data_IF_115538548325
#
_entry.id   IF_115538548325
#
_cell.length_a   1.000
_cell.length_b   1.000
_cell.length_c   1.000
_cell.angle_alpha   90.00
_cell.angle_beta   90.00
_cell.angle_gamma   90.00
#
_symmetry.space_group_name_H-M   'P 1'
#
loop_
_entity.id
_entity.type
_entity.pdbx_description
1 polymer ?
#
# COMPACT_ATOMS: atom_id res chain seq x y z
N UNK A 1 -55.99 -30.21 62.84
CA UNK A 1 -56.02 -31.04 63.79
C UNK A 1 -56.11 -32.40 62.33
N UNK A 2 -54.78 -33.56 62.59
CA UNK A 2 -53.57 -33.73 63.45
C UNK A 2 -52.40 -33.71 62.16
N UNK A 3 -51.37 -34.07 63.01
CA UNK A 3 -50.17 -34.81 62.35
C UNK A 3 -50.02 -35.93 62.00
N UNK A 4 -49.30 -36.45 60.85
CA UNK A 4 -48.10 -37.78 61.12
C UNK A 4 -47.37 -37.74 60.27
N UNK A 5 -45.94 -38.12 60.51
CA UNK A 5 -44.98 -37.83 59.82
C UNK A 5 -44.16 -39.33 59.57
N UNK A 6 -42.81 -38.65 58.59
CA UNK A 6 -41.88 -39.74 57.98
C UNK A 6 -41.94 -40.18 56.51
N UNK A 7 -41.01 -39.91 55.93
CA UNK A 7 -39.53 -39.88 56.10
C UNK A 7 -38.69 -40.50 55.35
N UNK A 8 -37.80 -40.42 54.59
CA UNK A 8 -36.84 -41.24 53.98
C UNK A 8 -36.10 -40.55 52.65
N UNK A 9 -34.68 -40.04 52.88
CA UNK A 9 -33.24 -39.74 52.23
C UNK A 9 -33.45 -39.33 50.82
N UNK A 10 -32.77 -37.82 50.74
CA UNK A 10 -32.61 -37.07 49.58
C UNK A 10 -30.97 -37.89 48.93
N UNK A 11 -31.61 -38.84 48.01
CA UNK A 11 -29.94 -38.90 47.06
C UNK A 11 -29.48 -37.64 46.61
N UNK A 12 -27.96 -38.23 46.10
CA UNK A 12 -27.09 -36.80 46.11
C UNK A 12 -27.21 -36.70 44.30
N UNK A 13 -26.92 -35.61 43.93
CA UNK A 13 -26.97 -34.82 42.01
C UNK A 13 -25.70 -35.56 41.43
N UNK A 14 -26.43 -35.69 40.09
CA UNK A 14 -25.59 -36.00 39.14
C UNK A 14 -25.62 -35.06 38.37
N UNK A 15 -24.36 -34.61 38.30
CA UNK A 15 -23.67 -33.67 37.60
C UNK A 15 -23.64 -34.11 35.80
N UNK A 16 -24.67 -33.62 35.12
CA UNK A 16 -24.85 -33.45 33.57
C UNK A 16 -25.69 -32.42 32.83
N UNK A 17 -25.39 -31.25 33.10
CA UNK A 17 -24.64 -30.61 31.68
C UNK A 17 -24.18 -29.51 31.62
N UNK A 18 -22.71 -29.07 31.78
CA UNK A 18 -22.58 -27.83 31.52
C UNK A 18 -21.18 -27.83 30.71
N UNK A 19 -21.21 -27.91 29.63
CA UNK A 19 -20.13 -27.83 28.46
C UNK A 19 -20.27 -27.62 27.15
N UNK A 20 -21.11 -26.85 26.73
CA UNK A 20 -21.82 -26.20 25.56
C UNK A 20 -21.17 -24.82 25.47
N UNK A 21 -19.78 -24.26 26.05
CA UNK A 21 -20.03 -22.80 25.95
C UNK A 21 -18.03 -22.30 25.46
N UNK A 22 -17.28 -23.58 24.47
CA UNK A 22 -16.14 -23.05 24.31
C UNK A 22 -16.15 -23.56 22.61
N UNK A 23 -16.42 -23.72 22.20
CA UNK A 23 -16.29 -24.19 20.18
C UNK A 23 -17.08 -23.34 19.30
N UNK A 24 -16.86 -21.73 19.76
CA UNK A 24 -17.64 -20.25 18.68
C UNK A 24 -16.08 -19.42 18.70
N UNK A 25 -15.20 -19.56 19.15
CA UNK A 25 -14.05 -18.43 19.47
C UNK A 25 -13.01 -18.76 18.70
N UNK A 26 -12.70 -20.03 17.56
CA UNK A 26 -11.43 -20.31 16.80
C UNK A 26 -11.94 -20.54 15.46
N UNK A 27 -13.19 -19.84 14.87
CA UNK A 27 -13.38 -20.10 13.68
C UNK A 27 -13.04 -18.68 12.92
N UNK A 28 -13.39 -17.83 13.64
CA UNK A 28 -12.53 -16.16 13.15
C UNK A 28 -11.43 -15.79 13.24
N UNK A 29 -10.51 -16.64 13.88
CA UNK A 29 -9.20 -16.15 13.76
C UNK A 29 -8.54 -17.44 12.66
N UNK A 30 -9.23 -18.18 11.95
CA UNK A 30 -8.44 -18.71 11.15
C UNK A 30 -8.77 -18.33 9.71
N UNK A 31 -9.73 -16.89 9.35
CA UNK A 31 -9.87 -16.88 7.64
C UNK A 31 -8.73 -15.61 7.48
N UNK A 32 -8.22 -15.02 8.88
CA UNK A 32 -7.25 -14.18 8.60
C UNK A 32 -5.59 -14.44 8.52
N UNK A 33 -5.32 -16.18 8.78
CA UNK A 33 -3.94 -16.40 8.23
C UNK A 33 -4.13 -16.98 6.49
N UNK A 34 -5.25 -16.84 6.06
CA UNK A 34 -4.97 -16.99 4.44
C UNK A 34 -4.48 -16.47 3.71
N UNK A 35 -4.51 -14.96 3.45
CA UNK A 35 -4.11 -13.81 2.49
C UNK A 35 -2.44 -14.42 2.71
N UNK A 36 -1.49 -14.80 3.10
CA UNK A 36 0.04 -14.32 3.35
C UNK A 36 0.53 -15.13 2.65
N UNK A 37 0.34 -16.40 1.84
CA UNK A 37 0.88 -17.26 1.54
C UNK A 37 0.87 -17.76 0.06
N UNK A 38 0.25 -16.76 -0.70
CA UNK A 38 0.01 -17.07 -2.61
C UNK A 38 1.63 -15.88 -2.73
N UNK A 39 2.56 -16.61 -2.00
CA UNK A 39 3.80 -16.04 -2.88
C UNK A 39 3.99 -17.25 -4.25
N UNK A 40 3.69 -16.33 -5.64
CA UNK A 40 4.23 -16.89 -6.77
C UNK A 40 4.67 -16.33 -7.55
N UNK A 41 4.63 -14.94 -8.00
CA UNK A 41 5.38 -13.88 -8.22
C UNK A 41 5.80 -12.43 -7.63
N UNK A 42 6.50 -11.60 -7.64
CA UNK A 42 6.20 -10.46 -6.18
C UNK A 42 5.22 -9.60 -6.65
N UNK A 43 5.54 -8.54 -5.89
CA UNK A 43 4.92 -6.91 -6.47
C UNK A 43 3.28 -7.67 -5.44
N UNK A 44 2.50 -6.14 -5.68
CA UNK A 44 0.87 -5.89 -5.17
C UNK A 44 0.03 -5.52 -5.98
N UNK A 45 -1.25 -5.67 -5.14
CA UNK A 45 -2.40 -4.51 -5.58
C UNK A 45 -2.34 -3.53 -5.96
N UNK A 46 -2.53 -2.32 -6.93
CA UNK A 46 -2.59 -0.93 -6.74
C UNK A 46 -3.57 -0.24 -5.41
N UNK A 47 -4.20 -1.30 -4.84
CA UNK A 47 -5.41 -1.36 -3.41
C UNK A 47 -4.37 -1.30 -2.30
N UNK A 48 -3.58 -2.17 -2.36
CA UNK A 48 -2.99 -2.81 -1.66
C UNK A 48 -1.47 -1.80 -1.31
N UNK A 49 -1.12 -1.30 -2.27
CA UNK A 49 -0.11 -0.71 -2.12
C UNK A 49 -0.72 0.93 -1.45
N UNK A 50 -1.56 1.76 -1.90
CA UNK A 50 -2.40 2.66 -1.37
C UNK A 50 -2.44 2.40 0.05
N UNK A 51 -3.23 1.29 0.31
CA UNK A 51 -3.33 0.95 1.71
C UNK A 51 -1.99 0.83 2.64
N UNK A 52 -1.26 0.93 2.04
CA UNK A 52 0.32 1.10 3.12
C UNK A 52 0.98 1.93 2.94
N UNK A 53 0.51 3.01 1.87
CA UNK A 53 1.12 4.28 1.93
C UNK A 53 0.24 5.45 3.26
N UNK A 54 -0.70 4.87 3.48
CA UNK A 54 -1.63 5.52 4.05
C UNK A 54 -1.53 5.26 5.41
N UNK A 55 -1.04 4.49 5.73
CA UNK A 55 -0.47 4.15 7.10
C UNK A 55 0.99 4.76 7.30
N UNK A 56 1.82 5.55 6.36
CA UNK A 56 2.83 6.30 6.64
C UNK A 56 2.61 7.33 7.43
N UNK A 57 3.35 7.88 9.27
CA UNK A 57 2.81 8.71 9.47
C UNK A 57 2.96 10.23 8.97
N UNK A 58 3.64 10.46 7.66
CA UNK A 58 3.86 11.59 7.04
C UNK A 58 2.62 12.04 5.74
N UNK A 59 1.73 10.93 5.42
CA UNK A 59 0.76 10.92 4.44
C UNK A 59 -0.66 10.68 4.84
N UNK A 60 -0.97 12.27 4.30
CA UNK A 60 -2.29 12.21 4.82
C UNK A 60 -3.16 11.74 3.96
N UNK A 61 -3.02 11.15 2.49
CA UNK A 61 -3.70 10.29 1.86
C UNK A 61 -2.97 9.79 0.58
N UNK A 62 -3.21 8.92 -0.19
CA UNK A 62 -2.15 8.51 -1.14
C UNK A 62 -3.51 7.94 -2.24
N UNK A 63 -2.76 7.75 -3.39
CA UNK A 63 -4.04 7.16 -4.63
C UNK A 63 -2.53 6.62 -5.27
N UNK A 64 -3.00 5.05 -5.52
CA UNK A 64 -2.00 4.57 -6.59
C UNK A 64 -3.26 3.70 -7.56
N UNK A 65 -2.98 4.26 -8.79
CA UNK A 65 -4.08 3.33 -9.96
C UNK A 65 -3.23 2.82 -11.16
N UNK A 66 -4.06 2.19 -11.57
CA UNK A 66 -3.48 1.76 -13.47
C UNK A 66 -4.15 2.16 -14.51
N UNK A 67 -4.09 3.13 -15.60
CA UNK A 67 -4.71 3.39 -16.43
C UNK A 67 -4.59 2.94 -17.84
N UNK A 68 -6.06 2.64 -18.70
CA UNK A 68 -5.50 1.95 -19.95
C UNK A 68 -5.40 3.30 -20.90
N UNK A 69 -4.32 3.09 -21.62
CA UNK A 69 -4.34 3.94 -22.88
C UNK A 69 -4.69 2.69 -24.50
N UNK A 70 -5.38 3.19 -25.50
CA UNK A 70 -5.46 2.12 -26.71
C UNK A 70 -5.46 3.34 -27.57
N UNK A 71 -4.17 2.88 -28.52
CA UNK A 71 -3.46 3.64 -29.10
C UNK A 71 -3.50 2.52 -30.59
N UNK A 72 -4.31 2.86 -31.30
CA UNK A 72 -5.13 1.56 -32.48
C UNK A 72 -5.18 0.45 -31.81
N UNK A 73 -4.16 -0.57 -31.98
CA UNK A 73 -4.23 -2.06 -31.65
C UNK A 73 -3.60 -2.04 -30.73
N UNK A 74 -2.42 -1.17 -30.17
CA UNK A 74 -1.40 -1.17 -28.83
C UNK A 74 -2.55 -1.01 -27.48
N UNK A 75 -2.27 -1.78 -26.54
CA UNK A 75 -2.83 -1.36 -25.38
C UNK A 75 -1.42 -1.06 -24.26
N UNK A 76 -1.42 -0.30 -23.76
CA UNK A 76 -0.56 0.69 -22.83
C UNK A 76 -1.25 0.63 -21.20
N UNK A 77 -0.27 0.58 -20.41
CA UNK A 77 -0.81 0.54 -19.02
C UNK A 77 0.16 1.79 -18.42
N UNK A 78 -0.56 2.53 -17.28
CA UNK A 78 0.05 3.38 -16.86
C UNK A 78 -0.26 3.38 -15.39
N UNK A 79 1.05 3.04 -14.66
CA UNK A 79 0.83 2.98 -13.04
C UNK A 79 1.10 4.92 -12.42
N UNK A 80 0.00 5.04 -12.03
CA UNK A 80 0.22 6.37 -11.21
C UNK A 80 0.36 6.14 -9.30
N UNK A 81 1.23 7.11 -9.07
CA UNK A 81 1.71 6.69 -7.71
C UNK A 81 1.70 8.09 -7.09
N UNK A 82 0.44 8.65 -6.73
CA UNK A 82 0.17 10.52 -6.18
C UNK A 82 0.20 10.03 -4.26
N UNK A 83 0.76 10.63 -3.91
CA UNK A 83 0.99 11.25 -1.96
C UNK A 83 0.56 12.40 -1.81
N UNK A 84 -0.18 12.34 -0.73
CA UNK A 84 -0.50 13.22 -0.67
C UNK A 84 -0.22 13.52 1.03
N UNK A 85 1.23 14.43 0.86
CA UNK A 85 1.60 14.49 2.29
C UNK A 85 0.61 15.52 3.32
N UNK A 86 1.30 14.95 4.51
CA UNK A 86 0.50 16.16 5.66
C UNK A 86 1.53 17.22 6.05
N UNK A 87 0.49 18.22 6.44
CA UNK A 87 1.16 19.42 5.96
C UNK A 87 2.35 19.81 7.14
N UNK A 88 2.12 19.15 7.98
CA UNK A 88 3.64 19.02 9.04
C UNK A 88 4.68 18.45 8.40
N UNK A 89 4.60 17.80 6.67
CA UNK A 89 5.73 16.84 6.64
C UNK A 89 5.90 17.85 4.97
N UNK A 90 7.13 17.34 5.03
CA UNK A 90 8.29 17.47 3.35
C UNK A 90 8.64 16.43 3.20
N UNK A 91 9.30 16.39 1.40
CA UNK A 91 10.17 15.56 1.16
C UNK A 91 11.80 15.92 1.58
N UNK A 92 12.64 14.99 2.73
CA UNK A 92 13.78 15.17 2.88
C UNK A 92 15.26 14.83 2.28
N UNK A 93 14.95 13.58 1.84
CA UNK A 93 15.44 12.93 0.92
C UNK A 93 14.91 12.33 -0.62
N UNK A 94 15.17 13.59 -1.57
CA UNK A 94 14.40 13.13 -2.60
C UNK A 94 15.04 12.15 -3.63
N UNK A 95 16.18 11.70 -3.09
CA UNK A 95 16.66 10.39 -4.29
C UNK A 95 15.61 9.37 -3.67
N UNK A 96 16.14 9.18 -2.61
CA UNK A 96 15.11 7.63 -1.70
C UNK A 96 13.70 8.06 -2.35
N UNK A 97 13.30 9.04 -2.18
CA UNK A 97 11.81 9.56 -2.13
C UNK A 97 10.87 9.07 -4.05
N UNK A 98 11.95 9.50 -4.92
CA UNK A 98 11.47 9.44 -6.07
C UNK A 98 11.35 7.54 -6.55
N UNK A 99 13.16 7.05 -5.96
CA UNK A 99 13.24 5.60 -6.13
C UNK A 99 12.28 4.89 -5.20
N UNK A 100 12.12 4.66 -4.05
CA UNK A 100 10.83 4.52 -3.54
C UNK A 100 9.35 4.88 -4.14
N UNK A 101 8.94 5.64 -5.23
CA UNK A 101 7.90 6.27 -5.67
C UNK A 101 7.81 5.26 -6.95
N UNK A 102 9.24 5.17 -7.66
CA UNK A 102 9.02 4.14 -9.18
C UNK A 102 8.68 2.82 -8.60
N UNK A 103 9.66 2.48 -7.43
CA UNK A 103 9.73 1.19 -7.18
C UNK A 103 8.03 0.22 -6.34
N UNK A 104 7.53 1.40 -6.31
CA UNK A 104 6.01 1.51 -6.10
C UNK A 104 5.36 1.13 -7.00
N UNK A 105 5.03 2.27 -7.75
CA UNK A 105 4.50 1.60 -8.79
C UNK A 105 5.04 0.19 -9.74
N UNK A 106 6.36 0.19 -9.79
CA UNK A 106 6.87 -1.13 -10.48
C UNK A 106 6.80 -2.48 -9.68
N UNK A 107 5.47 -2.11 -8.49
CA UNK A 107 5.71 -3.01 -7.72
C UNK A 107 4.08 -3.80 -8.07
N UNK A 108 3.31 -2.73 -8.56
CA UNK A 108 2.12 -2.93 -9.20
C UNK A 108 1.61 -4.08 -10.16
N UNK A 109 1.10 -4.59 -9.68
CA UNK A 109 1.16 -6.78 -10.34
C UNK A 109 -0.40 -6.92 -11.08
N UNK A 110 -1.19 -5.95 -11.31
CA UNK A 110 -2.63 -5.76 -12.11
C UNK A 110 -2.49 -5.89 -13.48
N UNK A 111 -1.33 -5.13 -14.13
CA UNK A 111 -0.51 -5.08 -15.96
C UNK A 111 0.56 -4.60 -15.40
N UNK A 112 1.51 -4.68 -16.17
CA UNK A 112 2.86 -4.35 -16.31
C UNK A 112 2.58 -2.81 -16.82
N UNK A 113 3.19 -2.02 -16.05
CA UNK A 113 2.91 -0.56 -16.51
C UNK A 113 4.14 -0.38 -17.89
N UNK A 114 3.74 0.26 -19.03
CA UNK A 114 4.33 1.23 -20.22
C UNK A 114 5.16 2.23 -19.31
N UNK A 115 4.56 2.83 -18.24
CA UNK A 115 5.16 3.14 -17.54
C UNK A 115 4.67 4.31 -15.95
N UNK A 116 5.41 4.54 -15.24
CA UNK A 116 4.82 5.15 -14.03
C UNK A 116 5.48 6.43 -13.42
N UNK A 117 4.35 6.36 -13.01
CA UNK A 117 3.96 8.05 -12.46
C UNK A 117 4.31 8.38 -11.39
N UNK A 118 5.28 9.41 -10.41
CA UNK A 118 5.31 9.65 -9.29
C UNK A 118 5.03 11.54 -9.02
N UNK A 119 4.05 11.33 -8.08
CA UNK A 119 3.43 12.73 -7.57
C UNK A 119 3.87 12.96 -6.32
N UNK A 120 3.68 13.79 -5.19
CA UNK A 120 4.32 14.73 -4.32
C UNK A 120 2.96 15.75 -4.50
N UNK A 121 2.12 15.77 -3.64
CA UNK A 121 1.34 16.87 -3.44
C UNK A 121 1.00 17.45 -2.12
N UNK A 122 0.18 18.50 -1.93
CA UNK A 122 -0.39 18.77 -0.48
C UNK A 122 -1.80 18.77 -0.43
N UNK A 123 -2.24 19.18 0.64
CA UNK A 123 -3.69 18.77 0.94
C UNK A 123 -4.59 19.69 0.07
N UNK A 124 -4.01 20.67 -0.61
CA UNK A 124 -4.68 21.80 -1.72
C UNK A 124 -4.86 21.10 -3.31
N UNK A 125 -3.87 19.57 -3.15
CA UNK A 125 -3.69 19.33 -4.26
C UNK A 125 -2.58 19.84 -5.56
N UNK A 126 -2.04 20.72 -4.70
CA UNK A 126 -0.54 21.66 -5.34
C UNK A 126 0.33 20.40 -4.82
N UNK A 127 1.63 20.43 -6.18
CA UNK A 127 2.68 20.13 -6.11
C UNK A 127 3.81 20.14 -5.03
N UNK A 128 4.19 19.82 -4.07
CA UNK A 128 4.82 19.96 -3.23
C UNK A 128 6.26 20.12 -3.21
N UNK A 129 6.96 21.20 -3.14
CA UNK A 129 8.52 21.63 -3.06
C UNK A 129 9.28 20.78 -2.52
N UNK A 130 9.85 19.86 -3.65
CA UNK A 130 11.65 19.27 -3.25
C UNK A 130 12.00 19.16 -4.61
N UNK A 131 13.09 18.67 -4.02
CA UNK A 131 14.78 18.50 -5.33
C UNK A 131 14.63 17.79 -6.12
N UNK A 132 13.35 17.67 -7.12
CA UNK A 132 13.01 16.43 -7.98
C UNK A 132 14.06 16.65 -9.15
N UNK A 133 15.21 17.46 -9.48
CA UNK A 133 15.95 17.76 -10.55
C UNK A 133 17.44 17.02 -10.37
N UNK A 134 17.85 17.20 -8.68
CA UNK A 134 18.86 16.38 -8.26
C UNK A 134 18.42 15.27 -8.46
N UNK A 135 17.27 14.55 -7.38
CA UNK A 135 16.79 13.33 -7.58
C UNK A 135 16.70 12.31 -8.50
N UNK A 136 16.40 13.02 -9.92
CA UNK A 136 16.41 12.62 -11.33
C UNK A 136 17.75 12.03 -11.80
N UNK A 137 18.48 13.68 -11.96
CA UNK A 137 20.11 13.41 -11.87
C UNK A 137 20.87 12.11 -11.04
N UNK A 138 20.36 11.77 -9.70
CA UNK A 138 21.10 11.19 -9.00
C UNK A 138 21.12 9.95 -9.43
N UNK A 139 19.48 9.83 -10.29
CA UNK A 139 18.82 8.36 -10.78
C UNK A 139 19.47 8.29 -12.22
N UNK A 140 19.83 8.79 -12.57
CA UNK A 140 20.39 9.25 -14.03
C UNK A 140 18.88 9.18 -15.05
N UNK A 141 18.00 9.91 -14.46
CA UNK A 141 16.54 9.85 -15.18
C UNK A 141 16.22 11.18 -15.73
N UNK A 142 17.03 11.85 -15.57
CA UNK A 142 16.83 13.38 -16.37
C UNK A 142 16.06 12.98 -18.10
N UNK A 143 15.07 14.21 -17.56
CA UNK A 143 13.94 14.45 -18.74
C UNK A 143 13.91 15.78 -18.79
N UNK A 144 13.67 16.20 -20.07
CA UNK A 144 13.26 17.59 -20.46
C UNK A 144 11.46 17.45 -20.45
N UNK A 145 10.86 16.28 -20.58
CA UNK A 145 9.66 16.31 -20.82
C UNK A 145 8.91 16.28 -19.15
N UNK A 146 10.17 15.74 -18.51
CA UNK A 146 9.52 15.77 -17.05
C UNK A 146 9.87 17.39 -16.13
N UNK A 147 10.79 18.12 -16.98
CA UNK A 147 11.52 19.54 -16.21
C UNK A 147 9.48 20.26 -16.57
N UNK A 148 9.10 19.73 -18.20
CA UNK A 148 7.78 20.49 -18.20
C UNK A 148 6.50 20.12 -17.40
N UNK A 149 6.41 18.66 -17.17
CA UNK A 149 5.14 18.09 -16.44
C UNK A 149 5.49 18.48 -15.01
N UNK A 150 6.50 18.75 -14.35
CA UNK A 150 6.64 19.37 -13.21
C UNK A 150 5.87 20.54 -13.02
N UNK A 151 6.21 21.57 -13.98
CA UNK A 151 6.02 22.83 -13.88
C UNK A 151 4.79 23.00 -14.21
N UNK A 152 3.89 22.05 -14.96
CA UNK A 152 2.58 22.21 -15.17
C UNK A 152 1.88 21.29 -14.67
N UNK A 153 2.12 20.32 -14.00
CA UNK A 153 1.01 19.34 -13.27
C UNK A 153 1.56 18.82 -12.12
N UNK A 154 2.65 19.10 -11.43
CA UNK A 154 3.70 18.42 -10.54
C UNK A 154 3.60 17.31 -10.49
N UNK A 155 4.31 16.35 -11.47
CA UNK A 155 4.42 15.04 -11.41
C UNK A 155 5.64 14.85 -12.74
N UNK A 156 6.35 13.67 -12.41
CA UNK A 156 7.18 12.54 -12.97
C UNK A 156 7.29 11.45 -13.91
N UNK A 157 6.98 11.28 -14.89
CA UNK A 157 6.37 10.12 -15.42
C UNK A 157 8.23 9.71 -16.29
N UNK A 158 7.89 8.36 -16.21
CA UNK A 158 9.04 7.51 -16.64
C UNK A 158 8.67 6.17 -17.60
N UNK A 159 9.07 5.71 -18.79
CA UNK A 159 8.86 4.64 -19.29
C UNK A 159 9.41 3.89 -18.86
N UNK A 160 8.71 2.43 -19.18
CA UNK A 160 9.18 1.32 -18.79
C UNK A 160 10.75 0.82 -19.04
N UNK A 161 10.95 1.40 -19.95
CA UNK A 161 12.16 1.14 -21.30
C UNK A 161 13.39 2.06 -20.38
N UNK A 162 13.08 3.28 -19.81
CA UNK A 162 13.85 3.71 -18.90
C UNK A 162 14.42 3.08 -17.79
N UNK A 163 13.32 2.49 -16.94
CA UNK A 163 13.65 1.99 -15.27
C UNK A 163 13.48 0.70 -15.50
N UNK A 164 13.22 0.35 -16.63
CA UNK A 164 12.86 -1.49 -16.20
C UNK A 164 14.11 -2.20 -16.04
N UNK A 165 15.32 -1.95 -16.70
CA UNK A 165 17.07 -2.20 -16.76
C UNK A 165 17.57 -2.04 -15.08
N UNK A 166 16.88 -0.56 -14.54
CA UNK A 166 17.21 -0.44 -12.98
C UNK A 166 16.45 -0.92 -11.63
N UNK A 167 15.46 -1.21 -12.26
CA UNK A 167 14.25 -1.53 -10.91
C UNK A 167 14.37 -3.42 -11.13
N UNK A 168 14.66 -4.12 -12.24
CA UNK A 168 14.46 -5.46 -12.63
C UNK A 168 13.64 -5.98 -13.02
N UNK A 169 13.26 -7.46 -13.12
CA UNK A 169 12.15 -8.01 -13.42
C UNK A 169 10.85 -7.07 -12.85
N UNK A 170 9.64 -7.17 -13.73
CA UNK A 170 8.42 -6.72 -13.13
C UNK A 170 7.75 -8.00 -12.92
N UNK A 171 6.56 -8.18 -11.76
CA UNK A 171 6.78 -7.24 -10.89
C UNK A 171 7.54 -7.17 -10.20
N UNK A 172 8.01 -6.25 -9.52
CA UNK A 172 8.83 -5.94 -8.83
C UNK A 172 8.92 -6.12 -7.17
N UNK A 173 9.76 -5.78 -6.18
CA UNK A 173 9.20 -6.31 -4.66
C UNK A 173 8.68 -5.24 -4.51
N UNK A 174 7.75 -5.39 -3.23
CA UNK A 174 7.39 -4.49 -2.75
C UNK A 174 8.13 -3.71 -1.89
N UNK A 175 8.64 -2.11 -1.84
CA UNK A 175 9.75 -1.64 -1.50
C UNK A 175 9.31 -0.61 0.10
N UNK A 176 10.08 -1.00 0.77
CA UNK A 176 10.08 -0.37 2.24
C UNK A 176 10.55 1.43 2.21
N UNK A 177 9.60 1.93 3.09
CA UNK A 177 10.04 3.60 2.89
C UNK A 177 11.48 3.82 3.59
N UNK A 178 12.13 4.34 3.30
CA UNK A 178 13.73 4.91 4.01
C UNK A 178 13.37 5.25 4.77
N UNK A 179 14.10 5.72 6.34
CA UNK A 179 13.63 6.69 7.16
C UNK A 179 14.28 8.08 6.63
N UNK A 180 13.72 8.99 7.08
CA UNK A 180 14.56 10.48 6.49
C UNK A 180 13.90 10.42 4.82
N UNK A 181 13.32 10.06 4.23
CA UNK A 181 12.47 10.44 2.98
C UNK A 181 11.55 11.05 3.19
N UNK A 182 10.85 11.22 4.03
CA UNK A 182 9.61 12.19 4.67
C UNK A 182 10.30 12.80 6.52
N UNK A 183 10.16 13.97 6.24
CA UNK A 183 11.12 14.51 7.37
C UNK A 183 9.90 16.30 7.85
N UNK A 184 9.69 16.40 9.30
CA UNK A 184 8.78 17.19 10.03
C UNK A 184 9.25 18.79 9.52
N UNK A 185 8.29 19.34 8.35
CA UNK A 185 8.94 20.41 7.91
C UNK A 185 9.03 22.15 9.02
#
# INVERSE_FOLDING_TARGET
MPQRTSGHGPLAPTRFVQRCAGLLLLVTLGALTLSACAFLRGGQSADSAAARIDKLPAVASSEVTQSESLDGFTRSWFTYVTVTLDSDYRVGDAQNALEWGLRTGWSVNDHEPTAVSVSFIDSAGDAVDWDWEAATAGLGLESASNAQSMSTIGLLMFSSAVIGDSLGDWPGDVPELAGGVFVRG
#
